data_IF_603804269855
#
_entry.id   IF_603804269855
#
_cell.length_a   1.000
_cell.length_b   1.000
_cell.length_c   1.000
_cell.angle_alpha   90.00
_cell.angle_beta   90.00
_cell.angle_gamma   90.00
#
_symmetry.space_group_name_H-M   'P 1'
#
loop_
_entity.id
_entity.type
_entity.pdbx_description
1 polymer ?
#
# COMPACT_ATOMS: atom_id res chain seq x y z
N UNK A 1 -6.86 44.25 -8.02
CA UNK A 1 -5.73 42.97 -7.96
C UNK A 1 -7.07 41.79 -7.32
N UNK A 2 -7.87 41.57 -7.42
CA UNK A 2 -8.89 40.33 -6.35
C UNK A 2 -7.64 38.96 -6.60
N UNK A 3 -7.76 39.00 -5.28
CA UNK A 3 -7.55 37.21 -4.12
C UNK A 3 -8.54 36.69 -4.56
N UNK A 4 -8.60 35.80 -5.50
CA UNK A 4 -9.49 34.45 -5.75
C UNK A 4 -9.75 34.23 -4.50
N UNK A 5 -11.22 33.59 -4.01
CA UNK A 5 -11.05 33.30 -2.28
C UNK A 5 -10.98 31.42 -2.81
N UNK A 6 -10.26 31.03 -2.71
CA UNK A 6 -9.66 29.76 -3.04
C UNK A 6 -10.86 28.99 -2.07
N UNK A 7 -11.94 28.36 -3.05
CA UNK A 7 -12.93 27.54 -2.12
C UNK A 7 -12.88 26.25 -1.18
N UNK A 8 -12.28 26.88 -0.16
CA UNK A 8 -12.35 25.49 1.15
C UNK A 8 -13.28 24.61 1.51
N UNK A 9 -14.42 25.14 0.71
CA UNK A 9 -15.54 24.60 0.65
C UNK A 9 -15.72 22.54 0.06
N UNK A 10 -14.54 22.96 -1.06
CA UNK A 10 -14.21 21.80 -1.62
C UNK A 10 -13.43 20.89 -1.10
N UNK A 11 -12.31 21.12 -0.38
CA UNK A 11 -11.47 20.43 0.09
C UNK A 11 -12.00 19.55 1.84
N UNK A 12 -12.64 20.48 2.37
CA UNK A 12 -13.82 19.94 3.27
C UNK A 12 -14.36 19.19 2.91
N UNK A 13 -15.47 18.91 2.08
CA UNK A 13 -16.02 17.85 1.25
C UNK A 13 -15.70 16.71 1.05
N UNK A 14 -14.96 16.79 0.29
CA UNK A 14 -13.93 15.69 0.09
C UNK A 14 -13.46 14.84 1.50
N UNK A 15 -12.36 15.69 2.19
CA UNK A 15 -12.32 14.80 3.19
C UNK A 15 -13.59 14.44 4.44
N UNK A 16 -14.60 14.87 4.00
CA UNK A 16 -15.60 14.37 5.31
C UNK A 16 -16.07 13.30 4.17
N UNK A 17 -15.99 13.03 2.69
CA UNK A 17 -16.49 12.26 2.37
C UNK A 17 -15.67 10.49 2.56
N UNK A 18 -14.01 10.97 2.67
CA UNK A 18 -13.20 10.24 2.68
C UNK A 18 -13.19 9.76 4.46
N UNK A 19 -13.20 10.13 5.46
CA UNK A 19 -14.41 10.06 7.00
C UNK A 19 -14.93 9.14 6.89
N UNK A 20 -16.17 9.45 5.91
CA UNK A 20 -17.44 7.93 5.88
C UNK A 20 -16.85 7.47 5.26
N UNK A 21 -16.43 7.11 3.86
CA UNK A 21 -15.89 6.08 2.93
C UNK A 21 -14.57 5.20 4.59
N UNK A 22 -14.11 5.61 4.96
CA UNK A 22 -13.49 4.97 6.04
C UNK A 22 -14.09 4.42 7.02
N UNK A 23 -15.30 5.02 7.84
CA UNK A 23 -16.37 4.51 8.40
C UNK A 23 -16.79 2.87 8.18
N UNK A 24 -16.96 2.77 6.88
CA UNK A 24 -17.53 1.85 6.52
C UNK A 24 -16.28 0.92 5.77
N UNK A 25 -15.52 1.02 6.46
CA UNK A 25 -14.33 -0.52 6.35
C UNK A 25 -14.75 -1.20 7.28
N UNK A 26 -15.25 -2.25 6.98
CA UNK A 26 -15.79 -3.62 7.88
C UNK A 26 -14.32 -3.83 8.18
N UNK A 27 -14.24 -4.63 9.66
CA UNK A 27 -13.06 -4.53 10.22
C UNK A 27 -12.40 -5.86 9.46
N UNK A 28 -10.77 -5.69 9.43
CA UNK A 28 -9.83 -6.44 8.62
C UNK A 28 -10.28 -8.08 9.35
N UNK A 29 -10.71 -8.93 8.85
CA UNK A 29 -11.04 -10.54 9.55
C UNK A 29 -9.76 -10.30 8.48
N UNK A 30 -8.75 -11.08 8.89
CA UNK A 30 -7.18 -11.95 8.28
C UNK A 30 -7.53 -12.47 7.01
N UNK A 31 -6.67 -11.59 5.86
CA UNK A 31 -7.18 -11.33 4.73
C UNK A 31 -6.85 -12.90 3.78
N UNK A 32 -7.57 -13.71 4.45
CA UNK A 32 -7.37 -15.30 3.53
C UNK A 32 -8.35 -15.27 2.20
N UNK A 33 -7.97 -15.11 0.72
CA UNK A 33 -7.97 -15.62 -0.17
C UNK A 33 -9.07 -16.33 -0.55
N UNK A 34 -8.45 -17.74 0.17
CA UNK A 34 -9.56 -19.22 0.22
C UNK A 34 -10.16 -19.39 1.44
N UNK A 35 -10.82 -18.46 1.88
CA UNK A 35 -11.53 -18.46 3.64
C UNK A 35 -10.31 -19.15 4.24
N UNK A 36 -9.63 -19.13 4.68
CA UNK A 36 -8.99 -19.86 5.55
C UNK A 36 -8.15 -21.35 5.36
N UNK A 37 -8.39 -21.57 3.77
CA UNK A 37 -7.70 -22.51 2.75
C UNK A 37 -6.77 -22.61 2.49
N UNK A 38 -5.65 -23.35 2.72
CA UNK A 38 -4.61 -23.48 2.26
C UNK A 38 -4.77 -23.57 1.02
N UNK A 39 -4.06 -23.12 -0.16
CA UNK A 39 -4.29 -23.28 -1.61
C UNK A 39 -3.54 -24.45 -1.64
N UNK A 40 -4.04 -25.35 -2.70
CA UNK A 40 -3.51 -26.51 -3.08
C UNK A 40 -2.83 -27.10 -4.35
N UNK A 41 -3.26 -26.11 -5.62
CA UNK A 41 -2.94 -26.12 -6.20
C UNK A 41 -1.89 -24.85 -7.03
N UNK A 42 -0.76 -25.11 -8.14
CA UNK A 42 0.04 -23.85 -8.19
C UNK A 42 -0.94 -22.67 -8.70
N UNK A 43 -2.42 -23.08 -9.60
CA UNK A 43 -3.41 -22.00 -10.15
C UNK A 43 -3.82 -21.69 -8.75
N UNK A 44 -4.24 -22.20 -7.68
CA UNK A 44 -5.12 -21.27 -6.48
C UNK A 44 -3.63 -20.61 -5.66
N UNK A 45 -2.46 -21.24 -5.86
CA UNK A 45 -0.93 -20.50 -5.14
C UNK A 45 -1.34 -19.39 -6.38
N UNK A 46 -0.99 -18.77 -7.04
CA UNK A 46 -1.10 -17.62 -7.83
C UNK A 46 -2.48 -16.95 -7.94
N UNK A 47 -3.78 -17.14 -7.48
CA UNK A 47 -5.02 -16.84 -7.39
C UNK A 47 -5.03 -16.27 -6.05
N UNK A 48 -4.09 -16.97 -5.29
CA UNK A 48 -4.58 -16.48 -3.68
C UNK A 48 -3.35 -14.88 -3.64
N UNK A 49 -2.02 -15.25 -4.47
CA UNK A 49 -1.29 -13.98 -4.75
C UNK A 49 -1.63 -13.41 -4.88
N UNK A 50 -2.60 -13.09 -6.22
CA UNK A 50 -3.07 -11.81 -6.94
C UNK A 50 -4.25 -11.57 -5.93
N UNK A 51 -5.12 -11.96 -5.15
CA UNK A 51 -6.20 -11.53 -4.01
C UNK A 51 -5.39 -11.00 -2.86
N UNK A 52 -4.77 -11.32 -2.28
CA UNK A 52 -4.33 -10.92 -0.94
C UNK A 52 -3.62 -9.61 -1.01
N UNK A 53 -3.07 -8.82 -1.46
CA UNK A 53 -2.93 -7.89 -1.80
C UNK A 53 -3.92 -6.90 -2.26
N UNK A 54 -4.90 -7.45 -2.77
CA UNK A 54 -5.98 -6.39 -3.07
C UNK A 54 -6.99 -6.53 -2.28
N UNK A 55 -7.15 -7.85 -1.36
CA UNK A 55 -8.37 -8.16 -0.45
C UNK A 55 -7.93 -7.21 0.96
N UNK A 56 -6.58 -7.15 1.14
CA UNK A 56 -5.96 -6.61 2.28
C UNK A 56 -6.28 -4.78 1.98
N UNK A 57 -6.78 -4.14 2.38
CA UNK A 57 -7.40 -2.76 2.08
C UNK A 57 -6.41 -2.13 2.57
N UNK A 58 -5.58 -3.15 3.25
CA UNK A 58 -3.85 -2.04 4.06
C UNK A 58 -2.61 -1.92 3.57
N UNK A 59 -2.75 -3.13 2.64
CA UNK A 59 -1.47 -3.54 1.63
C UNK A 59 -2.00 -2.71 0.30
N UNK A 60 -3.57 -2.86 -0.06
CA UNK A 60 -3.83 -1.89 -1.34
C UNK A 60 -3.62 -0.55 -0.92
N UNK A 61 -3.74 0.04 0.06
CA UNK A 61 -3.69 1.83 0.21
C UNK A 61 -2.20 2.03 0.27
N UNK A 62 -1.65 0.78 0.90
CA UNK A 62 0.06 1.37 1.08
C UNK A 62 0.61 0.89 -0.78
N UNK A 63 0.26 0.44 -1.10
CA UNK A 63 0.96 0.04 -2.61
C UNK A 63 0.29 1.18 -3.71
N UNK A 64 -1.05 1.37 -3.52
CA UNK A 64 -1.18 2.73 -4.65
C UNK A 64 -0.75 3.58 -3.79
N UNK A 65 -0.40 3.87 -2.36
CA UNK A 65 0.24 5.19 -2.00
C UNK A 65 1.85 5.11 -2.43
N UNK A 66 2.56 4.36 -2.07
CA UNK A 66 4.23 4.32 -2.95
C UNK A 66 4.37 3.84 -4.20
N UNK A 67 3.14 3.84 -5.24
CA UNK A 67 3.15 3.90 -6.85
C UNK A 67 2.57 5.66 -7.11
N UNK A 68 1.63 6.07 -6.28
CA UNK A 68 1.87 8.19 -6.50
C UNK A 68 3.03 8.25 -5.78
N UNK A 69 3.78 7.73 -5.24
CA UNK A 69 4.67 8.58 -4.81
C UNK A 69 5.87 8.43 -5.35
N UNK A 70 5.93 7.33 -6.46
CA UNK A 70 7.16 6.86 -7.32
C UNK A 70 6.65 7.58 -8.85
N UNK A 71 6.12 8.52 -8.42
CA UNK A 71 6.28 8.91 -9.55
C UNK A 71 6.16 10.59 -9.61
N UNK A 72 6.60 10.93 -8.36
CA UNK A 72 7.54 12.06 -7.88
C UNK A 72 8.61 11.99 -7.35
N UNK A 73 9.21 10.64 -7.61
CA UNK A 73 10.70 10.60 -7.19
C UNK A 73 11.34 9.71 -8.53
N UNK A 74 12.94 10.75 -9.18
CA UNK A 74 13.55 10.09 -9.94
C UNK A 74 13.55 8.56 -10.52
N UNK A 75 13.50 7.77 -11.23
CA UNK A 75 13.83 6.48 -11.24
C UNK A 75 12.54 5.78 -10.40
N UNK A 76 11.55 6.54 -9.83
CA UNK A 76 10.86 5.44 -8.93
C UNK A 76 10.13 4.60 -9.04
N UNK A 77 9.79 3.93 -10.06
CA UNK A 77 9.09 2.71 -11.11
C UNK A 77 10.10 1.79 -10.47
N UNK A 78 11.31 2.05 -10.43
CA UNK A 78 12.55 0.83 -10.14
C UNK A 78 12.95 0.91 -9.01
N UNK A 79 12.75 1.83 -8.46
CA UNK A 79 13.10 2.04 -6.79
C UNK A 79 11.66 1.60 -6.33
N UNK A 80 10.65 1.16 -6.46
CA UNK A 80 9.37 0.14 -6.28
C UNK A 80 9.85 -1.01 -6.26
N UNK A 81 11.04 -1.56 -6.84
CA UNK A 81 10.89 -2.84 -7.08
C UNK A 81 11.79 -3.27 -5.27
N UNK A 82 12.37 -2.27 -4.92
CA UNK A 82 12.48 -2.55 -3.10
C UNK A 82 12.02 -2.94 -2.38
N UNK A 83 10.87 -2.61 -2.86
CA UNK A 83 9.66 -2.81 -1.88
C UNK A 83 8.78 -4.15 -2.33
N UNK A 84 8.99 -4.64 -3.78
CA UNK A 84 9.10 -5.84 -3.93
C UNK A 84 10.10 -7.40 -3.14
N UNK A 85 11.20 -7.02 -3.12
CA UNK A 85 12.21 -7.05 -2.93
C UNK A 85 12.24 -7.50 -0.95
N UNK A 86 11.60 -6.09 -0.86
CA UNK A 86 11.28 -6.49 0.64
C UNK A 86 10.37 -7.49 1.07
N UNK A 87 9.17 -7.24 0.22
CA UNK A 87 8.28 -8.35 0.74
C UNK A 87 8.65 -9.70 0.41
N UNK A 88 9.37 -10.19 -0.18
CA UNK A 88 9.89 -11.11 -0.79
C UNK A 88 10.57 -11.35 0.45
N UNK A 89 11.52 -10.95 0.81
CA UNK A 89 12.08 -10.91 1.72
C UNK A 89 11.61 -11.37 3.52
N UNK A 90 10.25 -10.42 3.67
CA UNK A 90 9.37 -10.60 5.23
C UNK A 90 8.86 -11.76 5.05
N UNK A 91 8.12 -11.95 3.76
CA UNK A 91 7.38 -13.82 3.32
C UNK A 91 8.25 -15.13 3.76
N UNK A 92 9.92 -14.77 3.56
CA UNK A 92 10.85 -15.80 3.74
C UNK A 92 10.95 -15.65 5.17
N UNK A 93 11.01 -14.31 5.94
CA UNK A 93 11.38 -14.39 7.33
C UNK A 93 10.32 -15.08 7.89
N UNK A 94 8.96 -14.97 7.61
CA UNK A 94 7.61 -15.38 8.08
C UNK A 94 8.22 -17.09 8.35
N UNK A 95 8.53 -17.77 6.91
CA UNK A 95 8.21 -19.14 6.44
C UNK A 95 9.48 -19.90 7.38
N UNK A 96 10.49 -18.91 8.19
CA UNK A 96 11.37 -19.32 8.49
C UNK A 96 10.77 -19.56 10.41
N UNK A 97 10.05 -19.32 10.51
CA UNK A 97 9.41 -19.05 11.62
C UNK A 97 10.25 -17.71 12.77
N UNK A 98 10.74 -17.09 12.20
CA UNK A 98 11.44 -15.84 13.04
C UNK A 98 10.07 -14.66 13.10
N UNK A 99 9.82 -14.51 14.17
CA UNK A 99 9.05 -13.56 14.78
C UNK A 99 9.58 -11.99 14.45
N UNK A 100 9.02 -11.71 13.88
CA UNK A 100 8.87 -10.11 13.65
C UNK A 100 7.88 -9.06 14.42
N UNK A 101 8.18 -8.35 15.77
CA UNK A 101 7.94 -8.02 16.40
C UNK A 101 6.43 -6.71 16.21
N UNK A 102 5.67 -6.13 16.20
CA UNK A 102 4.70 -5.17 15.66
C UNK A 102 4.46 -4.81 14.68
N UNK A 103 3.99 -5.85 13.86
CA UNK A 103 4.32 -6.16 12.33
C UNK A 103 2.72 -5.24 11.93
N UNK A 104 1.80 -5.13 12.46
CA UNK A 104 0.51 -4.72 11.98
C UNK A 104 0.68 -3.14 12.51
N UNK A 105 1.43 -2.75 13.79
CA UNK A 105 1.77 -1.38 13.69
C UNK A 105 2.58 -0.91 13.11
N UNK A 106 3.50 -1.36 12.39
CA UNK A 106 4.47 -1.23 11.63
C UNK A 106 3.35 -0.47 10.20
N UNK A 107 3.27 -1.74 9.35
CA UNK A 107 2.10 -1.51 8.39
C UNK A 107 1.33 -0.18 8.81
N UNK A 108 0.26 -0.07 9.40
CA UNK A 108 -0.25 0.96 10.00
C UNK A 108 0.30 1.97 9.53
N UNK A 109 1.41 2.07 10.68
CA UNK A 109 2.30 3.83 10.71
C UNK A 109 2.89 3.98 8.88
N UNK A 110 3.39 2.33 8.47
CA UNK A 110 3.65 3.35 6.60
C UNK A 110 2.86 3.64 6.21
N UNK A 111 1.76 3.00 5.60
CA UNK A 111 0.16 3.51 5.37
C UNK A 111 0.38 5.51 5.94
N UNK A 112 0.29 5.73 7.00
CA UNK A 112 0.55 6.94 7.53
C UNK A 112 1.49 7.99 7.07
N UNK A 113 2.33 7.31 7.00
CA UNK A 113 3.78 7.81 6.22
C UNK A 113 3.76 8.47 5.12
N UNK A 114 3.16 7.18 4.25
CA UNK A 114 3.01 7.56 2.72
C UNK A 114 1.92 8.53 2.82
N UNK A 115 0.63 9.04 3.16
CA UNK A 115 -0.31 9.67 3.35
C UNK A 115 0.12 11.17 3.79
N UNK A 116 1.04 11.32 4.55
CA UNK A 116 1.82 12.56 5.26
C UNK A 116 2.79 12.75 3.44
N UNK A 117 3.61 11.91 3.07
CA UNK A 117 4.45 12.23 1.89
C UNK A 117 3.68 12.82 0.81
N UNK A 118 2.70 12.30 0.72
CA UNK A 118 1.58 12.85 -0.53
C UNK A 118 1.03 14.22 0.07
N UNK A 119 0.76 14.52 0.87
CA UNK A 119 0.04 15.70 1.70
C UNK A 119 1.20 16.59 1.57
N UNK A 120 2.24 16.49 1.67
CA UNK A 120 3.32 17.84 2.10
C UNK A 120 3.95 17.67 0.70
N UNK A 121 3.90 16.50 0.21
CA UNK A 121 4.82 16.72 -1.32
C UNK A 121 6.39 17.24 -1.57
N UNK A 122 6.86 16.45 -0.22
CA UNK A 122 8.17 16.78 -0.13
C UNK A 122 9.10 16.06 -1.01
N UNK A 123 10.13 16.65 -1.76
CA UNK A 123 11.33 16.22 -2.39
C UNK A 123 12.19 14.62 -1.54
N UNK A 124 11.87 14.16 -1.74
CA UNK A 124 12.33 12.61 -1.64
C UNK A 124 13.53 12.20 -2.27
N UNK A 125 14.74 11.55 -1.90
CA UNK A 125 15.57 11.21 -2.99
C UNK A 125 15.43 9.85 -3.57
N UNK A 126 15.81 9.45 -3.87
CA UNK A 126 15.14 7.76 -4.75
C UNK A 126 15.62 7.19 -3.72
N UNK A 127 16.98 7.27 -3.24
CA UNK A 127 18.06 6.29 -2.47
C UNK A 127 16.72 6.34 -0.81
N UNK A 128 16.47 7.17 -0.30
CA UNK A 128 15.74 7.97 0.92
C UNK A 128 14.26 7.31 0.45
N UNK A 129 13.42 7.08 -0.30
CA UNK A 129 12.81 6.55 -1.10
C UNK A 129 12.50 4.76 -0.86
N UNK A 130 13.43 4.34 -1.74
CA UNK A 130 14.09 2.90 -2.02
C UNK A 130 14.42 1.77 -0.74
N UNK A 131 14.93 2.42 -0.10
CA UNK A 131 15.58 2.10 1.73
C UNK A 131 14.20 2.29 2.36
N UNK A 132 13.26 3.58 2.49
CA UNK A 132 11.79 3.51 3.34
C UNK A 132 10.89 2.61 2.92
N UNK A 133 10.34 2.05 1.33
CA UNK A 133 9.90 1.04 1.08
C UNK A 133 10.60 -0.11 0.97
N UNK A 134 11.68 -0.45 0.86
CA UNK A 134 12.43 -1.68 0.97
C UNK A 134 12.11 -2.10 2.30
N UNK A 135 12.35 -1.57 3.67
CA UNK A 135 12.32 -1.63 4.75
C UNK A 135 10.43 -2.03 5.27
N UNK A 136 10.09 -1.12 5.20
CA UNK A 136 8.34 -1.84 4.84
C UNK A 136 7.94 -2.85 4.22
N UNK A 137 8.26 -2.74 3.59
CA UNK A 137 8.16 -3.82 2.29
C UNK A 137 8.43 -5.79 3.65
N UNK A 138 9.47 -5.56 3.81
CA UNK A 138 9.52 -6.44 5.43
C UNK A 138 8.21 -6.90 6.13
N UNK A 139 7.77 -5.62 6.72
CA UNK A 139 6.89 -6.28 7.50
C UNK A 139 5.95 -6.49 6.63
N UNK A 140 5.11 -5.77 5.37
CA UNK A 140 4.05 -5.87 4.37
C UNK A 140 4.59 -7.72 3.86
N UNK A 141 5.46 -7.91 3.50
CA UNK A 141 6.04 -9.63 3.17
C UNK A 141 5.48 -10.20 4.23
N UNK A 142 5.94 -10.32 5.82
CA UNK A 142 5.93 -11.04 6.96
C UNK A 142 4.51 -11.05 6.59
N UNK A 143 3.55 -10.23 7.12
CA UNK A 143 2.21 -10.64 7.19
C UNK A 143 1.13 -11.39 5.49
N UNK A 144 1.92 -10.98 4.72
CA UNK A 144 1.60 -12.15 3.44
C UNK A 144 2.17 -13.58 3.67
N UNK A 145 3.29 -13.72 4.65
CA UNK A 145 3.75 -14.85 4.56
C UNK A 145 2.85 -16.18 5.40
N UNK A 146 1.56 -15.20 6.21
CA UNK A 146 1.26 -15.76 6.83
C UNK A 146 -0.17 -16.67 6.12
N UNK A 147 -0.41 -16.00 5.30
CA UNK A 147 -2.06 -16.67 4.46
C UNK A 147 -1.08 -18.12 3.40
N UNK A 148 0.18 -18.06 3.48
CA UNK A 148 1.03 -19.26 3.41
C UNK A 148 1.78 -20.71 3.68
N UNK A 149 1.95 -20.67 5.03
CA UNK A 149 2.44 -21.47 5.70
C UNK A 149 1.90 -22.63 5.63
N UNK A 150 3.13 -23.70 5.60
CA UNK A 150 2.33 -25.33 4.96
C UNK A 150 2.07 -25.33 4.03
N UNK A 151 2.01 -24.39 3.12
CA UNK A 151 2.21 -25.01 1.53
C UNK A 151 3.00 -25.57 0.58
N UNK A 152 3.02 -26.53 -0.13
CA UNK A 152 4.13 -26.71 -1.14
C UNK A 152 4.65 -25.77 -1.66
N UNK A 153 5.74 -26.74 -2.31
CA UNK A 153 7.13 -25.31 -2.57
C UNK A 153 6.15 -24.59 -4.24
N UNK A 154 5.59 -25.81 -4.63
CA UNK A 154 5.61 -25.29 -6.13
C UNK A 154 4.25 -23.98 -6.02
N UNK A 155 3.27 -24.73 -5.24
CA UNK A 155 2.15 -23.26 -4.46
C UNK A 155 2.36 -21.71 -4.05
N UNK A 156 3.35 -22.02 -2.94
CA UNK A 156 4.38 -21.07 -2.78
C UNK A 156 5.08 -19.96 -3.68
N UNK A 157 5.53 -20.87 -4.49
CA UNK A 157 6.15 -20.19 -5.56
C UNK A 157 5.47 -19.68 -6.58
N UNK A 158 4.49 -19.85 -6.38
CA UNK A 158 3.07 -19.43 -7.89
C UNK A 158 2.66 -18.22 -6.86
N UNK A 159 2.34 -18.47 -4.96
CA UNK A 159 1.50 -17.23 -4.92
C UNK A 159 2.75 -15.78 -4.54
N UNK A 160 4.54 -16.43 -4.34
CA UNK A 160 5.14 -15.08 -4.41
C UNK A 160 5.46 -14.73 -6.00
N UNK A 161 4.90 -15.37 -7.03
CA UNK A 161 5.19 -14.62 -8.47
C UNK A 161 3.67 -14.04 -8.11
N UNK A 162 2.51 -14.33 -7.96
CA UNK A 162 1.35 -13.67 -7.84
C UNK A 162 1.19 -11.97 -7.47
N UNK A 163 1.50 -12.65 -5.80
CA UNK A 163 1.84 -11.00 -5.06
C UNK A 163 2.66 -10.15 -5.72
N UNK A 164 3.93 -10.13 -6.32
CA UNK A 164 4.79 -9.74 -6.58
C UNK A 164 4.38 -8.80 -8.02
N UNK A 165 3.73 -9.78 -8.90
CA UNK A 165 2.94 -9.00 -10.37
C UNK A 165 1.96 -8.04 -9.92
N UNK A 166 1.23 -8.49 -8.82
CA UNK A 166 -0.16 -7.77 -8.92
C UNK A 166 0.27 -6.31 -8.06
N UNK A 167 0.93 -6.25 -7.19
CA UNK A 167 1.76 -5.35 -6.51
C UNK A 167 2.50 -4.18 -7.12
N UNK A 168 3.44 -4.68 -8.15
CA UNK A 168 4.08 -4.20 -9.20
C UNK A 168 2.81 -3.51 -10.12
N UNK A 169 2.08 -4.14 -10.50
CA UNK A 169 0.65 -3.84 -11.63
C UNK A 169 -0.10 -2.63 -10.89
N UNK A 170 -0.17 -2.56 -9.41
CA UNK A 170 -0.94 -1.67 -9.27
C UNK A 170 -0.13 -0.36 -8.78
N UNK A 171 0.51 -1.08 -8.43
CA UNK A 171 1.98 0.41 -7.98
C UNK A 171 2.53 0.94 -9.61
N UNK A 172 2.45 0.38 -10.71
CA UNK A 172 2.84 0.79 -12.10
C UNK A 172 1.59 1.78 -12.48
N UNK A 173 0.11 1.44 -12.15
CA UNK A 173 -1.00 1.59 -12.70
C UNK A 173 -1.16 3.43 -11.71
N UNK A 174 -0.88 3.62 -10.49
CA UNK A 174 -0.39 4.76 -9.54
C UNK A 174 0.17 5.26 -10.31
N UNK A 175 1.60 5.13 -10.43
CA UNK A 175 2.26 6.01 -11.09
C UNK A 175 1.83 6.33 -12.52
N UNK A 176 1.27 5.64 -13.61
CA UNK A 176 1.16 6.44 -14.70
C UNK A 176 0.05 7.57 -14.13
N UNK A 177 -0.74 7.14 -13.61
CA UNK A 177 -1.82 8.02 -13.24
C UNK A 177 -1.22 9.51 -12.72
N UNK A 178 -0.23 9.37 -11.62
CA UNK A 178 0.32 10.96 -11.81
C UNK A 178 1.06 11.42 -12.38
N UNK A 179 1.30 10.34 -13.63
CA UNK A 179 2.13 11.33 -14.88
C UNK A 179 1.33 11.46 -15.65
N UNK A 180 -0.03 11.17 -15.84
CA UNK A 180 -1.31 11.77 -16.75
C UNK A 180 -1.70 12.91 -16.15
N UNK A 181 -1.73 13.11 -14.56
CA UNK A 181 -2.16 13.81 -13.76
C UNK A 181 -1.31 15.07 -13.57
N UNK A 182 -0.17 15.34 -14.20
CA UNK A 182 1.11 16.43 -14.44
C UNK A 182 0.95 17.05 -15.61
N UNK A 183 0.32 16.49 -16.79
CA UNK A 183 -0.21 17.00 -18.07
C UNK A 183 -1.45 17.93 -17.33
N UNK A 184 -1.89 17.84 -16.47
CA UNK A 184 -2.92 18.74 -16.31
C UNK A 184 -2.34 20.34 -15.48
N UNK A 185 -3.29 21.43 -15.52
CA UNK A 185 -3.04 22.62 -14.62
C UNK A 185 -2.90 22.10 -13.33
N UNK A 186 -1.58 22.53 -12.95
CA UNK A 186 -0.80 21.96 -11.84
C UNK A 186 -1.30 22.35 -10.25
N UNK A 187 -2.34 23.53 -10.14
CA UNK A 187 -2.87 23.32 -9.31
C UNK A 187 -4.06 22.05 -9.02
N UNK A 188 -4.62 21.43 -9.98
CA UNK A 188 -5.37 20.42 -9.94
C UNK A 188 -4.61 19.39 -9.71
N UNK A 189 -3.54 19.23 -10.15
CA UNK A 189 -2.48 18.21 -9.91
C UNK A 189 -2.16 17.80 -8.51
N UNK A 190 -1.52 18.47 -7.96
CA UNK A 190 -1.27 18.95 -6.74
C UNK A 190 -2.26 19.02 -5.58
N UNK A 191 -3.92 19.58 -5.92
CA UNK A 191 -4.81 18.72 -4.70
C UNK A 191 -4.95 17.83 -5.15
N UNK A 192 -5.13 16.77 -6.02
CA UNK A 192 -5.86 15.43 -6.31
C UNK A 192 -4.95 14.46 -5.56
N UNK A 193 -3.36 15.05 -5.78
CA UNK A 193 -2.37 14.10 -4.85
C UNK A 193 -2.46 14.42 -3.77
N UNK A 194 -2.97 15.60 -3.38
CA UNK A 194 -2.74 15.75 -1.53
C UNK A 194 -4.14 14.91 -1.21
N UNK A 195 -5.22 15.18 -1.89
CA UNK A 195 -6.46 14.49 -1.94
C UNK A 195 -6.44 12.96 -1.22
N UNK A 196 -5.68 12.26 -2.17
CA UNK A 196 -4.97 10.81 -2.42
C UNK A 196 -4.38 10.72 -0.55
N UNK A 197 -3.52 11.53 -0.72
CA UNK A 197 -2.54 11.36 0.55
C UNK A 197 -3.53 11.64 2.05
N UNK A 198 -4.58 12.36 2.26
CA UNK A 198 -5.43 12.59 2.98
C UNK A 198 -6.05 10.73 3.49
N UNK A 199 -6.66 10.98 2.18
CA UNK A 199 -7.48 9.18 2.24
C UNK A 199 -6.69 8.12 2.47
N UNK A 200 -5.32 8.17 2.14
CA UNK A 200 -4.50 7.23 2.35
C UNK A 200 -4.01 7.02 3.83
N UNK A 201 -3.58 8.67 4.42
CA UNK A 201 -3.36 8.75 5.75
C UNK A 201 -4.30 8.43 6.75
N UNK A 202 -5.78 9.07 6.36
CA UNK A 202 -6.92 8.60 7.13
C UNK A 202 -6.96 7.19 7.35
N UNK A 203 -6.83 6.22 6.26
CA UNK A 203 -7.24 5.00 6.45
C UNK A 203 -6.05 4.59 7.11
N UNK A 204 -4.85 4.62 7.26
CA UNK A 204 -3.89 4.47 8.07
C UNK A 204 -4.01 4.59 9.28
N UNK A 205 -4.53 5.63 10.07
CA UNK A 205 -4.87 6.32 11.09
C UNK A 205 -6.29 5.47 11.84
N UNK A 206 -6.75 5.31 10.80
CA UNK A 206 -8.09 4.36 11.42
C UNK A 206 -6.98 2.49 11.32
N UNK A 207 -6.66 2.26 10.67
CA UNK A 207 -6.11 0.36 10.81
C UNK A 207 -5.21 0.94 12.07
N UNK A 208 -4.46 1.85 12.15
CA UNK A 208 -3.92 1.77 13.42
C UNK A 208 -4.82 1.69 14.87
N UNK A 209 -6.06 2.90 14.91
CA UNK A 209 -7.13 2.52 15.94
C UNK A 209 -7.52 1.13 16.45
N UNK A 210 -7.59 0.71 15.00
CA UNK A 210 -8.64 -0.57 15.58
C UNK A 210 -7.71 -1.82 16.21
N UNK A 211 -6.70 -2.08 16.47
CA UNK A 211 -5.54 -2.65 16.75
C UNK A 211 -5.73 -2.56 18.90
N UNK A 212 -6.08 -0.99 19.12
CA UNK A 212 -5.87 -0.81 20.24
C UNK A 212 -7.62 -0.54 20.67
N UNK A 213 -8.44 -1.37 19.91
CA UNK A 213 -10.09 -1.83 20.18
C UNK A 213 -10.57 -2.50 20.53
N UNK A 214 -9.58 -3.62 19.17
CA UNK A 214 -10.09 -4.98 19.47
C UNK A 214 -9.34 -5.99 20.38
#
# INVERSE_FOLDING_TARGET
MSVSKVSYRSGLSVVLRALLLVLFALPAAAHHPMGYQLPQTFAQGLLSGFGHPVIGLDHLAFVIGIGLIAALVPRGLIAFGAFIGGCLAGCVIHLFSVDLPVVEPIIAASIIATGVVLLLQQHISTTVFAIGIGITGIFHGYAYGESIIGAEASVLGAYLIGFSLIQYGIGAVAYFVVKTLKAKPVTWAVNSIRSAGVVIGSFGLYALAIQFIA
#
